data_IF_387306592316
#
_entry.id   IF_387306592316
#
_cell.length_a   1.000
_cell.length_b   1.000
_cell.length_c   1.000
_cell.angle_alpha   90.00
_cell.angle_beta   90.00
_cell.angle_gamma   90.00
#
_symmetry.space_group_name_H-M   'P 1'
#
loop_
_entity.id
_entity.type
_entity.pdbx_description
1 polymer ?
#
# COMPACT_ATOMS: atom_id res chain seq x y z
N UNK A 1 -8.22 -52.43 -10.48
CA UNK A 1 -8.89 -51.37 -9.76
C UNK A 1 -7.74 -50.46 -8.95
N UNK A 2 -6.67 -50.60 -8.32
CA UNK A 2 -6.04 -49.84 -7.94
C UNK A 2 -5.11 -49.02 -8.31
N UNK A 3 -4.72 -49.49 -9.31
CA UNK A 3 -3.82 -48.52 -10.36
C UNK A 3 -4.15 -46.98 -11.01
N UNK A 4 -5.58 -47.36 -11.19
CA UNK A 4 -6.54 -46.41 -11.77
C UNK A 4 -6.75 -45.10 -11.25
N UNK A 5 -7.20 -45.52 -9.37
CA UNK A 5 -7.12 -44.71 -8.56
C UNK A 5 -5.81 -44.45 -8.03
N UNK A 6 -4.89 -44.78 -8.24
CA UNK A 6 -3.08 -44.44 -7.81
C UNK A 6 -3.34 -43.09 -9.02
N UNK A 7 -3.34 -43.09 -10.23
CA UNK A 7 -2.97 -42.34 -11.35
C UNK A 7 -4.20 -41.36 -10.99
N UNK A 8 -5.23 -41.42 -10.83
CA UNK A 8 -6.31 -40.35 -10.38
C UNK A 8 -5.59 -39.24 -9.49
N UNK A 9 -5.43 -40.21 -8.30
CA UNK A 9 -4.68 -39.42 -6.98
C UNK A 9 -3.52 -38.06 -7.61
N UNK A 10 -2.62 -39.18 -8.12
CA UNK A 10 -1.76 -38.54 -9.10
C UNK A 10 -2.00 -37.34 -9.55
N UNK A 11 -2.66 -37.52 -10.60
CA UNK A 11 -3.43 -36.55 -11.43
C UNK A 11 -3.78 -35.48 -10.66
N UNK A 12 -4.78 -35.54 -9.44
CA UNK A 12 -5.19 -34.34 -8.81
C UNK A 12 -4.17 -33.62 -7.50
N UNK A 13 -3.26 -34.52 -7.42
CA UNK A 13 -2.06 -33.77 -6.50
C UNK A 13 -1.00 -32.96 -7.59
N UNK A 14 -1.08 -33.54 -8.33
CA UNK A 14 -0.13 -32.46 -9.60
C UNK A 14 -1.39 -31.03 -10.15
N UNK A 15 -1.73 -30.84 -10.13
CA UNK A 15 -3.11 -29.93 -10.53
C UNK A 15 -3.10 -29.23 -8.99
N UNK A 16 -3.27 -29.83 -7.60
CA UNK A 16 -2.63 -29.00 -7.04
C UNK A 16 -1.86 -28.22 -6.56
N UNK A 17 -0.92 -28.80 -6.68
CA UNK A 17 0.74 -28.25 -6.57
C UNK A 17 0.69 -27.47 -7.80
N UNK A 18 0.11 -27.46 -9.35
CA UNK A 18 0.50 -26.60 -10.31
C UNK A 18 -0.84 -25.23 -9.88
N UNK A 19 -1.60 -25.22 -8.98
CA UNK A 19 -2.53 -24.39 -8.84
C UNK A 19 -1.94 -23.62 -7.77
N UNK A 20 -0.82 -24.05 -6.53
CA UNK A 20 -0.60 -23.52 -5.65
C UNK A 20 0.95 -22.83 -5.74
N UNK A 21 1.56 -23.13 -6.92
CA UNK A 21 2.40 -22.29 -8.02
C UNK A 21 2.21 -21.09 -8.07
N UNK A 22 1.05 -21.27 -9.09
CA UNK A 22 0.54 -19.82 -9.70
C UNK A 22 0.11 -18.99 -8.89
N UNK A 23 -0.56 -19.51 -7.73
CA UNK A 23 -0.46 -18.55 -6.46
C UNK A 23 0.74 -17.87 -5.35
N UNK A 24 1.79 -18.63 -5.45
CA UNK A 24 3.19 -18.04 -5.37
C UNK A 24 3.57 -17.37 -5.96
N UNK A 25 3.82 -17.38 -7.36
CA UNK A 25 4.28 -16.20 -8.24
C UNK A 25 3.22 -15.67 -8.76
N UNK A 26 1.92 -15.19 -8.59
CA UNK A 26 1.74 -14.04 -8.76
C UNK A 26 1.28 -13.12 -7.28
N UNK A 27 1.81 -13.80 -6.04
CA UNK A 27 2.11 -13.32 -4.83
C UNK A 27 3.12 -12.19 -4.74
N UNK A 28 4.45 -13.00 -5.20
CA UNK A 28 5.88 -12.58 -5.58
C UNK A 28 5.68 -11.27 -6.71
N UNK A 29 4.80 -11.49 -7.53
CA UNK A 29 4.47 -10.99 -8.70
C UNK A 29 4.28 -9.31 -8.15
N UNK A 30 3.39 -9.24 -7.24
CA UNK A 30 2.33 -8.40 -6.93
C UNK A 30 3.85 -7.53 -5.40
N UNK A 31 4.22 -8.58 -5.16
CA UNK A 31 5.17 -7.74 -3.91
C UNK A 31 6.02 -7.17 -4.93
N UNK A 32 6.99 -7.63 -5.61
CA UNK A 32 7.55 -6.62 -6.49
C UNK A 32 7.30 -5.61 -6.56
N UNK A 33 5.87 -5.59 -7.83
CA UNK A 33 5.12 -4.51 -8.27
C UNK A 33 4.83 -3.59 -7.43
N UNK A 34 4.80 -3.39 -6.07
CA UNK A 34 4.28 -2.52 -5.18
C UNK A 34 5.72 -1.73 -4.18
N UNK A 35 7.03 -2.92 -4.47
CA UNK A 35 8.30 -2.44 -3.94
C UNK A 35 8.57 -1.52 -5.50
N UNK A 36 8.52 -1.86 -6.49
CA UNK A 36 8.83 -1.10 -7.50
C UNK A 36 8.23 0.41 -7.91
N UNK A 37 6.78 0.44 -7.47
CA UNK A 37 6.34 1.90 -7.18
C UNK A 37 6.48 2.55 -6.06
N UNK A 38 6.96 2.20 -4.71
CA UNK A 38 7.69 2.71 -3.82
C UNK A 38 8.77 3.44 -4.08
N UNK A 39 9.75 2.43 -5.45
CA UNK A 39 10.99 2.57 -5.90
C UNK A 39 10.82 4.01 -6.40
N UNK A 40 10.06 4.26 -7.22
CA UNK A 40 9.30 5.22 -8.32
C UNK A 40 8.56 6.78 -7.33
N UNK A 41 7.75 6.15 -6.90
CA UNK A 41 7.64 7.03 -5.87
C UNK A 41 8.66 8.25 -5.08
N UNK A 42 9.96 7.41 -5.16
CA UNK A 42 11.04 8.34 -4.25
C UNK A 42 12.21 8.59 -5.34
N UNK A 43 11.83 8.16 -6.64
CA UNK A 43 12.84 9.00 -7.80
C UNK A 43 12.86 10.40 -7.99
N UNK A 44 14.11 10.73 -7.27
CA UNK A 44 14.48 11.93 -7.71
C UNK A 44 14.80 12.68 -6.21
N UNK A 45 13.70 11.71 -5.10
CA UNK A 45 13.77 12.54 -3.46
C UNK A 45 15.71 12.34 -3.38
N UNK A 46 16.22 13.19 -2.30
CA UNK A 46 17.16 13.09 -2.34
C UNK A 46 17.34 11.84 -0.91
N UNK A 47 18.71 11.19 -0.70
CA UNK A 47 18.99 10.13 0.42
C UNK A 47 18.58 11.14 1.78
N UNK A 48 19.35 12.42 1.80
CA UNK A 48 19.73 13.42 2.74
C UNK A 48 18.74 14.36 2.68
N UNK A 49 17.91 14.92 3.59
CA UNK A 49 17.30 15.81 3.58
C UNK A 49 18.14 17.20 3.17
N UNK A 50 17.03 18.22 3.24
CA UNK A 50 17.70 19.95 2.73
C UNK A 50 17.95 20.68 4.14
N UNK A 51 18.31 20.06 5.00
CA UNK A 51 18.41 20.41 6.22
C UNK A 51 17.21 20.14 7.10
N UNK A 52 17.55 21.41 8.56
CA UNK A 52 16.52 21.39 9.42
C UNK A 52 15.45 22.42 9.21
N UNK A 53 14.56 21.89 9.98
CA UNK A 53 13.06 23.03 10.14
C UNK A 53 13.74 24.11 11.19
N UNK A 54 13.55 25.61 10.02
CA UNK A 54 13.64 26.77 10.66
C UNK A 54 12.16 27.58 11.16
N UNK A 55 12.92 28.22 12.15
CA UNK A 55 11.43 29.15 12.96
C UNK A 55 11.03 29.85 12.02
N UNK A 56 11.62 30.53 11.14
CA UNK A 56 11.19 31.55 10.16
C UNK A 56 10.43 31.30 9.20
N UNK A 57 10.43 30.04 8.92
CA UNK A 57 10.13 29.27 7.89
C UNK A 57 8.37 29.19 8.36
N UNK A 58 8.03 29.38 9.07
CA UNK A 58 6.89 29.38 10.33
C UNK A 58 6.28 30.79 9.67
N UNK A 59 7.40 31.89 8.83
CA UNK A 59 6.20 33.60 8.85
C UNK A 59 5.33 33.11 7.59
N UNK A 60 4.71 33.45 7.30
CA UNK A 60 3.33 33.99 6.27
C UNK A 60 2.24 32.45 6.86
N UNK A 61 2.88 31.51 7.54
CA UNK A 61 1.54 30.59 8.04
C UNK A 61 0.60 30.55 8.70
N UNK A 62 -0.81 30.61 8.69
CA UNK A 62 -1.86 30.50 9.48
C UNK A 62 -1.32 30.50 11.56
N UNK A 63 -2.20 31.10 12.03
CA UNK A 63 -1.73 31.20 13.31
C UNK A 63 -1.51 29.81 14.02
N UNK A 64 -2.79 29.23 14.12
CA UNK A 64 -3.33 27.43 14.30
C UNK A 64 -1.99 26.84 13.56
N UNK A 65 -1.38 26.79 12.30
CA UNK A 65 -0.44 25.42 12.02
C UNK A 65 1.11 25.91 12.32
N UNK A 66 1.23 27.42 12.81
CA UNK A 66 2.45 27.72 13.61
C UNK A 66 2.38 27.34 15.09
N UNK A 67 1.60 27.59 15.55
CA UNK A 67 1.09 26.91 16.72
C UNK A 67 0.75 25.38 17.48
N UNK A 68 0.57 24.60 16.10
CA UNK A 68 0.28 23.24 15.95
C UNK A 68 2.39 22.81 15.65
N UNK A 69 2.93 23.53 14.89
CA UNK A 69 4.37 23.25 14.20
C UNK A 69 5.15 23.55 15.69
N UNK A 70 5.36 24.52 16.06
CA UNK A 70 5.68 24.62 17.56
C UNK A 70 5.21 23.80 18.52
N UNK A 71 4.22 23.18 18.87
CA UNK A 71 3.96 22.22 19.87
C UNK A 71 4.16 20.77 19.43
N UNK A 72 4.49 20.19 17.96
CA UNK A 72 5.19 19.21 17.30
C UNK A 72 6.60 19.34 18.39
N UNK A 73 7.03 20.43 18.12
CA UNK A 73 8.27 20.20 18.59
C UNK A 73 9.64 19.91 17.39
N UNK A 74 8.72 20.01 15.72
CA UNK A 74 9.78 19.88 14.99
C UNK A 74 11.07 21.15 14.36
N UNK A 75 10.66 21.76 15.22
CA UNK A 75 11.98 23.36 14.70
C UNK A 75 13.12 22.68 15.14
N UNK A 76 14.06 22.80 14.53
CA UNK A 76 15.45 22.38 14.57
C UNK A 76 15.63 20.52 14.36
N UNK A 77 14.65 19.94 13.93
CA UNK A 77 14.30 18.65 13.34
C UNK A 77 14.97 18.50 12.03
N UNK A 78 15.36 17.59 11.78
CA UNK A 78 15.78 16.85 10.58
C UNK A 78 14.39 16.80 9.97
N UNK A 79 14.22 17.47 8.33
CA UNK A 79 12.94 17.57 7.86
C UNK A 79 13.07 16.13 7.46
N UNK A 80 11.24 15.95 7.60
CA UNK A 80 11.16 14.18 7.09
C UNK A 80 10.48 14.47 5.25
N UNK A 81 11.31 13.74 4.53
CA UNK A 81 11.16 13.48 2.84
C UNK A 81 10.12 12.29 2.68
N UNK A 82 10.73 10.94 3.25
CA UNK A 82 10.20 9.74 3.40
C UNK A 82 9.17 9.23 4.68
N UNK A 83 8.80 8.81 4.28
CA UNK A 83 7.96 8.12 5.69
C UNK A 83 8.22 6.79 4.81
N UNK A 84 8.01 5.51 5.61
CA UNK A 84 7.77 4.02 5.73
C UNK A 84 7.19 3.65 7.07
N UNK A 85 6.00 3.60 6.91
CA UNK A 85 4.85 2.84 7.79
C UNK A 85 4.43 1.72 7.65
N UNK A 86 4.71 0.84 8.65
CA UNK A 86 4.32 -0.88 8.74
C UNK A 86 2.90 -0.96 9.56
N UNK A 87 1.97 -1.45 9.16
CA UNK A 87 0.91 -1.55 9.77
C UNK A 87 0.00 -2.77 10.34
N UNK A 88 -0.41 -2.85 11.03
CA UNK A 88 -0.89 -4.28 11.50
C UNK A 88 -2.71 -3.53 12.16
N UNK A 89 -3.41 -3.82 11.73
CA UNK A 89 -4.90 -4.51 12.63
C UNK A 89 -5.58 -4.75 11.82
N UNK A 90 -7.23 -4.57 12.27
CA UNK A 90 -8.51 -4.92 11.78
C UNK A 90 -9.12 -3.92 10.73
N UNK A 91 -9.54 -4.29 9.40
CA UNK A 91 -10.55 -3.91 8.79
C UNK A 91 -12.06 -4.53 8.27
N UNK A 92 -12.56 -3.90 8.09
CA UNK A 92 -14.05 -4.33 7.45
C UNK A 92 -14.27 -4.16 6.00
N UNK A 93 -14.87 -5.17 5.16
CA UNK A 93 -14.52 -4.91 3.31
C UNK A 93 -16.33 -4.25 3.81
N UNK A 94 -17.22 -4.06 4.22
CA UNK A 94 -18.31 -3.20 4.13
C UNK A 94 -18.94 -3.33 5.44
N UNK A 95 -19.32 -2.08 5.23
CA UNK A 95 -20.47 -1.99 7.10
C UNK A 95 -20.90 -3.15 7.95
N UNK A 96 -21.36 -4.10 6.91
CA UNK A 96 -22.16 -5.17 8.25
C UNK A 96 -21.24 -6.76 8.04
N UNK A 97 -19.81 -6.52 7.69
CA UNK A 97 -18.85 -7.72 7.50
C UNK A 97 -18.12 -7.97 8.54
N UNK A 98 -17.70 -8.64 8.99
CA UNK A 98 -16.67 -9.28 9.69
C UNK A 98 -15.70 -8.76 9.95
N UNK A 99 -14.77 -7.69 10.85
CA UNK A 99 -13.61 -7.61 11.01
C UNK A 99 -12.06 -8.31 10.43
N UNK A 100 -11.42 -8.36 9.42
CA UNK A 100 -10.68 -8.94 9.15
C UNK A 100 -9.36 -8.71 9.32
N UNK A 101 -8.32 -9.33 10.08
CA UNK A 101 -6.72 -9.16 10.03
C UNK A 101 -6.13 -8.37 9.13
N UNK A 102 -5.39 -7.51 9.13
CA UNK A 102 -4.71 -6.99 7.61
C UNK A 102 -3.07 -6.39 8.43
N UNK A 103 -2.27 -6.29 7.78
CA UNK A 103 -0.77 -5.99 7.33
C UNK A 103 -0.76 -5.10 6.06
N UNK A 104 0.14 -3.93 6.51
CA UNK A 104 0.27 -3.27 5.50
C UNK A 104 1.42 -1.94 5.53
N UNK A 105 2.18 -1.87 4.39
CA UNK A 105 3.21 -0.66 4.37
C UNK A 105 2.61 0.38 3.28
N UNK A 106 3.07 1.78 4.01
CA UNK A 106 2.53 2.57 3.49
C UNK A 106 3.99 3.66 2.91
N UNK A 107 4.07 3.93 2.00
CA UNK A 107 5.34 4.60 1.32
C UNK A 107 4.70 5.70 0.79
N UNK A 108 5.48 7.30 1.93
CA UNK A 108 4.93 8.52 1.73
C UNK A 108 6.56 9.40 0.82
N UNK A 109 5.70 10.42 0.06
CA UNK A 109 6.89 11.30 -0.07
C UNK A 109 6.52 12.37 0.13
N UNK A 110 6.96 13.12 0.74
CA UNK A 110 6.38 14.41 1.51
C UNK A 110 6.87 15.68 0.31
N UNK A 111 7.94 15.58 -0.58
CA UNK A 111 8.62 16.69 -1.13
C UNK A 111 7.85 16.67 -2.79
N UNK A 112 7.35 15.29 -2.70
CA UNK A 112 6.37 15.37 -4.15
C UNK A 112 5.30 14.74 -3.56
N UNK A 113 4.03 15.14 -3.45
CA UNK A 113 3.33 15.07 -2.98
C UNK A 113 2.70 13.44 -3.81
N UNK A 114 2.69 11.98 -3.05
CA UNK A 114 2.39 10.74 -2.84
C UNK A 114 2.61 10.01 -2.26
N UNK A 115 1.79 8.95 -2.20
CA UNK A 115 1.88 7.52 -1.25
C UNK A 115 1.50 6.46 -2.32
N UNK A 116 2.39 5.08 -1.93
CA UNK A 116 1.94 3.97 -2.55
C UNK A 116 1.99 3.21 -0.92
N UNK A 117 0.44 2.38 -0.94
CA UNK A 117 0.08 1.75 0.41
C UNK A 117 -0.15 0.39 0.04
N UNK A 118 0.56 -0.60 0.16
CA UNK A 118 0.29 -2.33 -0.13
C UNK A 118 -0.52 -2.54 0.68
N UNK A 119 -1.17 -3.17 1.08
CA UNK A 119 -1.84 -3.87 1.98
C UNK A 119 -2.52 -5.90 2.07
N UNK A 120 -2.19 -6.37 2.45
CA UNK A 120 -2.50 -8.02 2.49
C UNK A 120 -3.73 -8.33 4.27
N UNK A 121 -5.10 -8.72 3.52
CA UNK A 121 -6.23 -8.50 4.50
C UNK A 121 -6.57 -9.91 4.49
N UNK A 122 -6.36 -10.78 5.64
CA UNK A 122 -6.77 -12.31 5.44
C UNK A 122 -8.04 -12.35 5.70
N UNK A 123 -8.51 -13.50 4.21
CA UNK A 123 -10.00 -13.36 4.64
C UNK A 123 -10.35 -15.00 5.05
N UNK A 124 -9.46 -16.00 4.86
CA UNK A 124 -9.35 -17.33 5.69
C UNK A 124 -7.56 -17.68 6.01
N UNK A 125 -7.64 -19.10 6.10
CA UNK A 125 -6.51 -19.67 6.17
C UNK A 125 -5.89 -19.49 4.84
N UNK A 126 -4.60 -19.04 4.44
CA UNK A 126 -4.37 -19.21 3.09
C UNK A 126 -5.04 -18.49 2.19
N UNK A 127 -6.06 -18.07 2.89
CA UNK A 127 -6.71 -16.68 1.69
C UNK A 127 -6.39 -15.44 2.09
N UNK A 128 -5.90 -14.97 1.11
CA UNK A 128 -5.82 -13.08 1.27
C UNK A 128 -6.04 -12.59 0.31
N UNK A 129 -6.87 -10.81 0.69
CA UNK A 129 -6.61 -10.12 -0.50
C UNK A 129 -5.62 -8.98 -0.51
N UNK A 130 -5.10 -8.89 -1.74
CA UNK A 130 -4.04 -7.91 -1.59
C UNK A 130 -3.93 -6.63 -2.38
N UNK A 131 -4.12 -5.80 -1.42
CA UNK A 131 -4.74 -4.36 -1.91
C UNK A 131 -3.18 -3.40 -2.36
N UNK A 132 -3.27 -2.26 -3.89
CA UNK A 132 -2.36 -1.90 -3.77
C UNK A 132 -3.24 -0.57 -4.21
N UNK A 133 -2.48 0.70 -3.53
CA UNK A 133 -3.25 1.75 -3.33
C UNK A 133 -2.25 2.79 -3.75
N UNK A 134 -2.30 3.57 -4.23
CA UNK A 134 -1.36 4.73 -4.76
C UNK A 134 -1.82 6.24 -5.06
N UNK A 135 -1.12 7.08 -4.82
CA UNK A 135 -1.23 8.54 -5.64
C UNK A 135 0.09 8.79 -5.82
N UNK A 136 0.53 9.43 -7.10
CA UNK A 136 1.46 9.95 -7.43
C UNK A 136 1.11 10.64 -8.82
N UNK A 137 1.72 12.08 -8.88
CA UNK A 137 1.69 13.39 -9.75
C UNK A 137 0.11 13.65 -10.45
N UNK A 138 -0.57 13.52 -8.92
CA UNK A 138 -1.83 14.40 -9.08
C UNK A 138 -2.53 12.87 -9.40
N UNK A 139 -2.17 11.65 -9.86
CA UNK A 139 -3.61 10.58 -10.10
C UNK A 139 -3.68 9.67 -8.99
N UNK A 140 -4.63 9.01 -8.75
CA UNK A 140 -5.34 7.95 -8.09
C UNK A 140 -5.38 6.39 -8.81
N UNK A 141 -4.80 5.95 -8.32
CA UNK A 141 -5.19 4.19 -8.62
C UNK A 141 -4.96 3.28 -7.53
N UNK A 142 -5.89 2.14 -7.69
CA UNK A 142 -6.66 1.53 -6.74
C UNK A 142 -6.71 -0.24 -7.10
N UNK A 143 -6.24 -1.01 -6.74
CA UNK A 143 -5.92 -2.56 -7.46
C UNK A 143 -5.61 -3.05 -6.24
N UNK A 144 -7.09 -4.52 -6.15
CA UNK A 144 -7.31 -5.13 -5.55
C UNK A 144 -7.27 -6.42 -6.22
N UNK A 145 -6.89 -7.74 -5.20
CA UNK A 145 -6.88 -9.16 -5.61
C UNK A 145 -6.58 -9.29 -5.08
N UNK A 146 -8.14 -10.70 -5.17
CA UNK A 146 -8.00 -12.13 -4.57
C UNK A 146 -7.00 -12.94 -4.74
N UNK A 147 -6.27 -13.75 -4.19
CA UNK A 147 -4.95 -14.57 -4.24
C UNK A 147 -3.94 -13.68 -4.80
N UNK A 148 -3.90 -12.78 -5.12
CA UNK A 148 -3.21 -12.03 -6.13
C UNK A 148 -3.25 -12.08 -7.86
N UNK A 149 -4.49 -12.97 -7.97
CA UNK A 149 -4.74 -13.14 -9.31
C UNK A 149 -5.84 -12.37 -9.71
N UNK A 150 -6.87 -13.13 -9.17
CA UNK A 150 -8.39 -12.41 -9.93
C UNK A 150 -8.68 -10.62 -8.98
N UNK A 151 -9.11 -10.07 -10.20
CA UNK A 151 -8.85 -8.49 -9.53
C UNK A 151 -10.85 -8.75 -9.09
N UNK A 152 -10.30 -7.84 -7.91
CA UNK A 152 -11.66 -7.26 -6.99
C UNK A 152 -12.22 -6.18 -7.14
N UNK A 153 -10.80 -5.61 -7.51
CA UNK A 153 -11.06 -3.62 -7.88
C UNK A 153 -9.67 -3.68 -8.53
N UNK A 154 -9.84 -2.59 -9.67
CA UNK A 154 -9.40 -1.82 -10.75
C UNK A 154 -9.48 -0.41 -11.16
N UNK A 155 -9.39 -0.01 -10.52
CA UNK A 155 -9.63 2.05 -10.57
C UNK A 155 -7.84 2.19 -10.95
N UNK A 156 -8.50 3.06 -11.97
CA UNK A 156 -7.71 3.55 -13.31
C UNK A 156 -8.16 5.48 -12.82
N UNK A 157 -7.54 6.45 -12.99
CA UNK A 157 -7.21 8.01 -12.63
C UNK A 157 -8.69 8.38 -13.08
N UNK A 158 -8.86 9.06 -12.67
CA UNK A 158 -10.40 10.13 -13.35
C UNK A 158 -10.06 10.80 -12.04
N UNK A 159 -11.34 11.71 -11.72
CA UNK A 159 -11.66 13.08 -10.85
C UNK A 159 -11.89 12.86 -9.60
N UNK A 160 -13.16 11.50 -9.89
CA UNK A 160 -13.26 10.93 -8.30
C UNK A 160 -12.09 10.16 -7.77
N UNK A 161 -11.49 9.08 -8.23
CA UNK A 161 -9.94 8.71 -7.74
C UNK A 161 -9.30 9.28 -7.71
N UNK A 162 -8.31 10.51 -8.15
CA UNK A 162 -7.55 11.50 -7.97
C UNK A 162 -7.52 12.41 -7.18
N UNK A 163 -9.13 13.00 -6.94
CA UNK A 163 -9.37 13.96 -5.72
C UNK A 163 -9.44 12.83 -4.28
N UNK A 164 -10.12 11.36 -4.27
CA UNK A 164 -10.18 10.22 -3.01
C UNK A 164 -8.84 10.35 -2.48
N UNK A 165 -7.90 9.87 -3.08
CA UNK A 165 -6.41 9.20 -3.12
C UNK A 165 -5.88 10.74 -2.79
N UNK A 166 -5.95 12.02 -3.13
CA UNK A 166 -5.31 13.10 -2.60
C UNK A 166 -5.92 13.38 -1.39
N UNK A 167 -7.33 13.10 -0.94
CA UNK A 167 -7.80 12.90 0.39
C UNK A 167 -6.73 12.43 1.55
N UNK A 168 -6.64 10.86 0.97
CA UNK A 168 -6.20 10.41 1.67
C UNK A 168 -4.53 10.39 1.88
N UNK A 169 -3.98 11.52 1.05
CA UNK A 169 -2.31 11.80 1.21
C UNK A 169 -2.76 13.06 2.31
N UNK A 170 -3.45 14.08 2.21
CA UNK A 170 -3.64 14.88 3.44
C UNK A 170 -4.06 14.93 4.93
N UNK A 171 -4.65 13.04 5.11
CA UNK A 171 -5.38 12.88 5.81
C UNK A 171 -4.59 12.02 7.18
#
# INVERSE_FOLDING_TARGET
MPDMMAGFLVGVAGLILFGLLIVLIAQQRWEARALAKARELFSGVPEDGPGTVQESELEGLPDCVKQWLRRSGVIGQDRIHRVKLLQSGRMRTAPHKPWLPFEAVHYVNVDHPGFVWKARVKLAPGIHMFGLDRYCQGHGFMNIKLLGIVPLVNTKPGPEMDQSTMLRYLA
#
